data_IF_183350543619
#
_entry.id   IF_183350543619
#
_cell.length_a   1.000
_cell.length_b   1.000
_cell.length_c   1.000
_cell.angle_alpha   90.00
_cell.angle_beta   90.00
_cell.angle_gamma   90.00
#
_symmetry.space_group_name_H-M   'P 1'
#
loop_
_entity.id
_entity.type
_entity.pdbx_description
1 polymer ?
#
# COMPACT_ATOMS: atom_id res chain seq x y z
N UNK A 1 20.58 1.10 -9.56
CA UNK A 1 19.31 1.08 -8.26
C UNK A 1 18.12 2.04 -9.05
N UNK A 2 17.18 1.88 -9.28
CA UNK A 2 16.15 3.13 -10.51
C UNK A 2 15.52 3.72 -9.74
N UNK A 3 15.72 4.17 -9.44
CA UNK A 3 14.41 5.65 -8.63
C UNK A 3 14.07 5.86 -9.53
N UNK A 4 12.61 5.44 -9.68
CA UNK A 4 11.69 6.68 -10.80
C UNK A 4 11.11 5.82 -11.95
N UNK A 5 10.81 4.71 -12.46
CA UNK A 5 9.81 3.56 -13.32
C UNK A 5 8.31 3.99 -12.76
N UNK A 6 7.58 4.10 -13.31
CA UNK A 6 5.87 3.98 -13.40
C UNK A 6 5.60 2.64 -13.62
N UNK A 7 6.00 1.78 -12.33
CA UNK A 7 5.72 0.65 -12.44
C UNK A 7 4.55 0.10 -11.47
N UNK A 8 3.56 -0.03 -11.59
CA UNK A 8 2.21 -0.91 -11.18
C UNK A 8 2.73 -1.36 -10.06
N UNK A 9 3.64 -1.12 -9.24
CA UNK A 9 4.00 -2.09 -8.00
C UNK A 9 2.83 -2.82 -6.83
N UNK A 10 2.37 -3.64 -7.45
CA UNK A 10 1.04 -4.02 -6.72
C UNK A 10 2.04 -4.74 -5.22
N UNK A 11 3.08 -4.73 -4.75
CA UNK A 11 3.31 -5.25 -3.73
C UNK A 11 2.65 -4.91 -2.38
N UNK A 12 2.18 -3.69 -2.13
CA UNK A 12 0.35 -3.52 -1.15
C UNK A 12 0.17 -4.89 -0.95
N UNK A 13 -0.83 -4.97 -2.46
CA UNK A 13 -2.04 -5.82 -2.66
C UNK A 13 -1.54 -7.35 -1.96
N UNK A 14 -0.43 -7.30 -3.00
CA UNK A 14 0.02 -9.28 -2.17
C UNK A 14 0.82 -9.11 -0.92
N UNK A 15 1.28 -8.09 -0.34
CA UNK A 15 1.72 -8.69 0.74
C UNK A 15 1.24 -8.27 1.72
N UNK A 16 -0.70 -7.52 1.71
CA UNK A 16 -1.52 -7.30 3.30
C UNK A 16 -1.75 -8.84 3.68
N UNK A 17 -1.41 -8.93 4.65
CA UNK A 17 -2.53 -10.06 5.31
C UNK A 17 -3.39 -9.91 5.61
N UNK A 18 -4.36 -8.83 6.18
CA UNK A 18 -5.45 -8.81 6.16
C UNK A 18 -6.59 -7.98 4.57
N UNK A 19 -5.92 -8.07 3.71
CA UNK A 19 -6.42 -8.02 1.96
C UNK A 19 -7.03 -6.48 2.62
N UNK A 20 -6.52 -5.59 2.78
CA UNK A 20 -7.29 -4.39 2.99
C UNK A 20 -6.88 -3.43 2.00
N UNK A 21 -5.96 -4.04 1.14
CA UNK A 21 -5.42 -2.97 -0.05
C UNK A 21 -6.34 -3.56 -1.41
N UNK A 22 -7.37 -2.89 -1.62
CA UNK A 22 -8.54 -3.28 -3.44
C UNK A 22 -7.45 -2.91 -4.56
N UNK A 23 -7.87 -3.46 -5.28
CA UNK A 23 -7.52 -2.78 -6.41
C UNK A 23 -8.79 -2.07 -7.02
N UNK A 24 -8.78 -0.88 -7.42
CA UNK A 24 -9.90 0.14 -8.10
C UNK A 24 -10.10 -0.43 -9.48
N UNK A 25 -9.45 -0.60 -10.64
CA UNK A 25 -9.36 -0.80 -11.68
C UNK A 25 -8.29 0.04 -12.74
N UNK A 26 -8.53 0.15 -13.78
CA UNK A 26 -7.44 0.50 -14.65
C UNK A 26 -7.29 1.96 -14.73
N UNK A 27 -6.25 2.73 -14.30
CA UNK A 27 -6.02 4.09 -14.24
C UNK A 27 -6.10 4.66 -12.56
N UNK A 28 -6.99 3.90 -11.58
CA UNK A 28 -7.11 4.14 -10.15
C UNK A 28 -5.93 3.32 -9.37
N UNK A 29 -5.42 3.23 -9.33
CA UNK A 29 -4.34 2.36 -8.15
C UNK A 29 -4.72 1.67 -7.36
N UNK A 30 -5.00 2.17 -6.06
CA UNK A 30 -5.21 1.20 -5.01
C UNK A 30 -6.07 1.92 -4.14
N UNK A 31 -6.80 1.47 -3.63
CA UNK A 31 -7.48 2.04 -2.44
C UNK A 31 -7.32 1.32 -0.76
N UNK A 32 -7.51 1.39 0.13
CA UNK A 32 -6.97 0.99 1.39
C UNK A 32 -8.44 0.50 2.54
N UNK A 33 -8.77 0.09 2.60
CA UNK A 33 -10.07 -0.26 3.68
C UNK A 33 -9.72 -0.61 5.04
N UNK A 34 -9.77 0.72 5.57
CA UNK A 34 -8.88 1.01 7.26
C UNK A 34 -10.08 0.05 7.80
N UNK A 35 -11.16 -0.18 7.72
CA UNK A 35 -11.67 -1.31 8.63
C UNK A 35 -11.32 -2.54 8.54
N UNK A 36 -10.39 -3.20 7.34
CA UNK A 36 -9.62 -4.42 7.29
C UNK A 36 -7.97 -3.67 7.35
N UNK A 37 -7.69 -2.98 7.47
CA UNK A 37 -6.13 -2.50 8.06
C UNK A 37 -6.31 -2.15 9.31
N UNK A 38 -5.05 -3.48 9.94
CA UNK A 38 -4.66 -3.56 11.66
C UNK A 38 -3.34 -2.96 12.12
N UNK A 39 -2.77 -2.30 10.68
CA UNK A 39 -1.86 -1.40 10.95
C UNK A 39 -0.45 -2.21 11.00
N UNK A 40 -0.29 -3.37 10.16
CA UNK A 40 1.11 -3.99 10.41
C UNK A 40 2.20 -3.15 9.54
N UNK A 41 2.24 -1.95 8.85
CA UNK A 41 3.14 -1.42 8.30
C UNK A 41 3.97 -1.44 7.20
N UNK A 42 3.56 -3.59 6.45
CA UNK A 42 4.05 -4.10 6.06
C UNK A 42 4.21 -3.41 4.31
N UNK A 43 2.96 -2.94 3.99
CA UNK A 43 3.39 -2.46 2.91
C UNK A 43 3.83 -1.04 2.72
N UNK A 44 4.12 -0.25 4.21
CA UNK A 44 5.55 0.80 3.48
C UNK A 44 6.41 0.44 3.16
N UNK A 45 7.22 -0.92 4.03
CA UNK A 45 8.27 -1.56 4.42
C UNK A 45 8.67 -1.99 3.06
N UNK A 46 7.57 -2.62 2.28
CA UNK A 46 7.60 -3.16 0.50
C UNK A 46 7.64 -2.27 -0.17
N UNK A 47 7.52 -1.38 0.03
CA UNK A 47 7.20 0.39 -0.91
C UNK A 47 8.33 0.61 -0.93
N UNK A 48 9.40 0.64 -1.76
CA UNK A 48 10.66 1.54 -2.04
C UNK A 48 10.48 2.70 -2.12
N UNK A 49 9.30 3.26 -2.69
CA UNK A 49 8.78 4.08 -3.51
C UNK A 49 8.11 5.49 -2.82
N UNK A 50 8.01 4.86 -1.52
CA UNK A 50 7.34 6.07 -0.24
C UNK A 50 5.30 6.44 -0.55
N UNK A 51 5.23 5.78 -1.85
CA UNK A 51 3.75 5.81 -1.82
C UNK A 51 2.73 5.64 -1.02
N UNK A 52 2.77 4.70 -0.11
CA UNK A 52 1.74 4.17 1.36
C UNK A 52 3.24 5.19 2.64
N UNK A 53 1.92 5.37 3.42
CA UNK A 53 2.32 5.85 4.64
C UNK A 53 1.56 5.33 5.90
N UNK A 54 2.30 5.14 6.93
CA UNK A 54 1.16 3.93 8.37
C UNK A 54 1.37 5.19 9.02
N UNK A 55 -0.08 6.40 9.62
CA UNK A 55 -0.07 6.82 10.72
C UNK A 55 -1.01 6.24 11.34
N UNK A 56 -0.20 6.41 12.60
CA UNK A 56 -0.91 6.02 13.58
C UNK A 56 -2.29 7.35 14.18
N UNK A 57 -3.06 7.25 14.44
CA UNK A 57 -3.71 8.05 14.96
C UNK A 57 -3.65 8.16 16.55
N UNK A 58 -2.79 9.62 16.40
CA UNK A 58 -2.45 10.17 17.52
C UNK A 58 -3.83 10.67 18.72
N UNK A 59 -4.26 10.08 19.47
CA UNK A 59 -5.29 10.38 20.68
C UNK A 59 -4.31 11.83 21.36
#
# INVERSE_FOLDING_TARGET
MNCGSRIKCDNCYGVCPGNAVIKLGPGIRFKLIYDYCEGCGICVSECPCGAIKLEAESI
#
